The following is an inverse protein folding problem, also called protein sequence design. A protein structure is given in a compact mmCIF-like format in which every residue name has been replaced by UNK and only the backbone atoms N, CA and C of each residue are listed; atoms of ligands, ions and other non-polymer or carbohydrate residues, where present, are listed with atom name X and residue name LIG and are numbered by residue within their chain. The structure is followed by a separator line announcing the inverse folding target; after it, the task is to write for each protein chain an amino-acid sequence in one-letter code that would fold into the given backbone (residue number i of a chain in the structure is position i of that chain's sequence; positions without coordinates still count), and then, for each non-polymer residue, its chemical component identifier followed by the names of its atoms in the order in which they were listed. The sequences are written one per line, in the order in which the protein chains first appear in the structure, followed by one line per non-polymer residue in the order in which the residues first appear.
data_IF_147171323992
#
_entry.id   IF_147171323992
#
_cell.length_a   1.000
_cell.length_b   1.000
_cell.length_c   1.000
_cell.angle_alpha   90.00
_cell.angle_beta   90.00
_cell.angle_gamma   90.00
#
_symmetry.space_group_name_H-M   'P 1'
#
loop_
_entity.id
_entity.type
_entity.pdbx_description
1 polymer ?
#
# COMPACT_ATOMS: atom_id res chain seq x y z
N UNK A 1 -4.62 -0.14 -9.28
CA UNK A 1 -4.76 -0.78 -7.75
C UNK A 1 -4.65 -2.05 -7.47
N UNK A 2 -4.14 -3.05 -7.49
CA UNK A 2 -4.44 -4.62 -7.32
C UNK A 2 -5.01 -5.12 -5.46
N UNK A 3 -5.91 -5.58 -5.66
CA UNK A 3 -6.37 -5.99 -4.66
C UNK A 3 -6.57 -7.21 -4.42
N UNK A 4 -5.67 -7.66 -3.27
CA UNK A 4 -5.63 -9.40 -3.18
C UNK A 4 -6.22 -10.04 -2.09
N UNK A 5 -7.36 -11.20 -1.83
CA UNK A 5 -7.80 -11.54 -0.91
C UNK A 5 -7.58 -12.75 -1.00
N UNK A 6 -6.48 -13.26 0.26
CA UNK A 6 -6.55 -14.91 0.54
C UNK A 6 -7.22 -15.93 1.43
N UNK A 7 -7.27 -16.64 1.36
CA UNK A 7 -8.04 -18.07 2.54
C UNK A 7 -7.68 -17.98 3.67
N UNK A 8 -6.68 -16.52 4.01
CA UNK A 8 -5.72 -16.63 5.62
C UNK A 8 -7.25 -16.12 6.54
N UNK A 9 -7.60 -16.49 7.36
CA UNK A 9 -8.22 -15.58 8.48
C UNK A 9 -7.90 -15.20 9.55
N UNK A 10 -6.84 -14.19 9.59
CA UNK A 10 -6.06 -13.42 10.58
C UNK A 10 -6.90 -12.51 10.80
N UNK A 11 -7.95 -11.60 10.82
CA UNK A 11 -8.29 -10.55 10.32
C UNK A 11 -7.34 -9.24 9.97
N UNK A 12 -6.11 -9.46 9.64
CA UNK A 12 -4.98 -8.49 9.09
C UNK A 12 -5.38 -8.21 8.04
N UNK A 13 -5.02 -6.88 7.71
CA UNK A 13 -5.67 -6.14 6.39
C UNK A 13 -4.09 -5.14 5.93
N UNK A 14 -3.19 -5.47 4.86
CA UNK A 14 -2.49 -4.52 4.77
C UNK A 14 -2.47 -4.41 3.57
N UNK A 15 -2.05 -2.42 3.64
CA UNK A 15 -2.33 -1.46 2.46
C UNK A 15 -0.24 -1.45 1.79
N UNK A 16 -0.14 -1.56 0.87
CA UNK A 16 0.90 -1.80 0.17
C UNK A 16 1.24 -0.45 -0.55
N UNK A 17 2.21 0.46 -0.16
CA UNK A 17 2.76 1.74 -0.96
C UNK A 17 3.85 1.29 -1.64
N UNK A 18 3.74 1.33 -3.09
CA UNK A 18 4.46 0.80 -3.60
C UNK A 18 4.93 1.51 -5.44
N UNK A 19 6.27 1.37 -5.58
CA UNK A 19 6.81 1.13 -7.24
C UNK A 19 6.72 0.10 -8.03
N UNK A 20 7.51 -0.18 -8.85
CA UNK A 20 7.56 -1.83 -9.67
C UNK A 20 8.68 -2.61 -8.87
N UNK A 21 9.07 -2.35 -8.13
CA UNK A 21 9.99 -2.82 -7.40
C UNK A 21 9.38 -3.99 -5.98
N UNK A 22 8.44 -4.18 -5.67
CA UNK A 22 7.36 -3.91 -5.02
C UNK A 22 6.76 -5.83 -5.53
N UNK A 23 6.75 -5.51 -6.74
CA UNK A 23 6.09 -6.71 -7.33
C UNK A 23 6.25 -7.92 -7.43
N UNK A 24 7.65 -8.32 -7.25
CA UNK A 24 8.50 -9.78 -6.50
C UNK A 24 7.95 -9.95 -5.38
N UNK A 25 7.67 -8.85 -3.94
CA UNK A 25 7.36 -9.39 -3.17
C UNK A 25 6.44 -9.85 -2.62
N UNK A 26 5.22 -9.37 -3.06
CA UNK A 26 3.99 -9.69 -2.85
C UNK A 26 3.70 -11.00 -2.77
N UNK A 27 4.15 -11.97 -3.11
CA UNK A 27 3.93 -13.79 -2.87
C UNK A 27 4.32 -13.86 -1.58
N UNK A 28 5.31 -13.29 -0.97
CA UNK A 28 5.81 -13.19 0.52
C UNK A 28 4.64 -13.10 1.76
N UNK A 29 3.31 -11.73 0.98
CA UNK A 29 2.85 -11.66 1.66
C UNK A 29 1.28 -12.29 1.88
N UNK A 30 1.02 -13.11 1.27
CA UNK A 30 -0.32 -13.53 0.76
C UNK A 30 -0.22 -14.86 1.83
N UNK A 31 0.08 -15.57 2.58
CA UNK A 31 0.51 -15.88 4.04
C UNK A 31 0.02 -15.41 4.90
N UNK A 32 0.34 -14.36 5.21
CA UNK A 32 0.07 -13.55 6.43
C UNK A 32 -1.08 -12.35 6.75
N UNK A 33 -1.58 -12.09 5.31
CA UNK A 33 -2.85 -10.96 5.37
C UNK A 33 -3.81 -11.93 5.02
N UNK A 34 -5.28 -11.46 6.03
CA UNK A 34 -6.41 -11.78 4.70
C UNK A 34 -7.00 -11.20 3.54
N UNK A 35 -6.26 -9.69 3.94
CA UNK A 35 -6.52 -8.72 2.56
C UNK A 35 -5.13 -7.83 2.40
N UNK A 36 -4.84 -7.79 1.25
CA UNK A 36 -4.14 -7.10 0.72
C UNK A 36 -4.15 -6.15 -0.61
N UNK A 37 -4.06 -5.20 -0.35
CA UNK A 37 -3.98 -4.01 -1.67
C UNK A 37 -3.28 -3.37 -1.68
N UNK A 38 -2.54 -2.92 -2.88
CA UNK A 38 -1.28 -2.65 -3.73
C UNK A 38 -1.47 -1.04 -4.33
N UNK A 39 -1.01 -0.12 -3.91
CA UNK A 39 -0.92 1.45 -3.94
C UNK A 39 -0.06 1.50 -4.93
N UNK A 40 0.05 2.14 -5.89
CA UNK A 40 1.07 3.17 -6.38
C UNK A 40 0.96 4.35 -6.83
N UNK A 41 1.17 5.26 -5.77
CA UNK A 41 1.18 6.76 -5.37
C UNK A 41 0.59 8.00 -6.91
N UNK A 42 1.80 7.21 -7.64
CA UNK A 42 1.83 8.00 -9.25
C UNK A 42 0.29 8.02 -9.93
N UNK A 43 -0.24 6.74 -9.87
CA UNK A 43 -2.29 6.52 -10.32
C UNK A 43 -2.71 6.59 -9.54
N UNK A 44 -2.42 6.78 -8.07
CA UNK A 44 -3.77 6.83 -6.97
C UNK A 44 -3.81 8.38 -7.09
N UNK A 45 -5.28 8.78 -7.10
CA UNK A 45 -5.47 10.18 -7.42
C UNK A 45 -6.69 10.56 -5.94
N UNK A 46 -7.29 9.38 -5.13
CA UNK A 46 -8.00 9.26 -4.05
C UNK A 46 -7.43 10.08 -3.04
N UNK A 47 -7.89 10.06 -1.52
CA UNK A 47 -7.70 10.46 -0.63
C UNK A 47 -7.35 9.13 -0.12
N UNK A 48 -5.77 9.21 0.15
CA UNK A 48 -5.23 7.89 0.94
C UNK A 48 -5.72 7.85 2.53
N UNK A 49 -5.67 8.90 3.21
CA UNK A 49 -6.28 8.61 4.65
C UNK A 49 -7.28 8.05 4.97
N UNK A 50 -8.44 8.73 3.70
CA UNK A 50 -9.88 8.36 3.44
C UNK A 50 -9.93 7.03 3.45
N UNK A 51 -9.31 6.45 2.30
CA UNK A 51 -9.42 5.29 1.69
C UNK A 51 -8.41 4.26 2.91
N UNK A 52 -7.25 4.27 3.64
CA UNK A 52 -7.20 3.76 4.52
C UNK A 52 -8.47 3.15 5.92
N UNK A 53 -8.71 4.60 6.60
CA UNK A 53 -10.36 4.44 7.31
C UNK A 53 -10.73 3.62 6.62
N UNK A 54 -11.49 3.84 5.42
CA UNK A 54 -12.39 3.19 4.84
C UNK A 54 -12.65 1.67 4.48
N UNK A 55 -11.29 0.84 4.31
CA UNK A 55 -10.86 -0.44 4.10
C UNK A 55 -10.30 -1.18 5.41
N UNK A 56 -10.43 -0.27 6.82
CA UNK A 56 -10.09 -1.15 7.71
C UNK A 56 -8.66 -2.00 7.89
N UNK A 57 -7.94 -1.04 7.22
CA UNK A 57 -6.42 -1.69 7.30
C UNK A 57 -5.56 -1.64 8.50
N UNK A 58 -5.36 -2.74 9.13
CA UNK A 58 -4.64 -3.14 10.75
C UNK A 58 -3.13 -2.46 10.32
N UNK A 59 -2.53 -2.31 8.94
CA UNK A 59 -0.79 -2.24 8.73
C UNK A 59 -0.81 -1.44 7.27
N UNK A 60 0.42 -0.96 7.34
CA UNK A 60 0.68 -0.10 6.25
C UNK A 60 2.21 -0.31 6.20
N UNK A 61 2.62 -0.75 4.50
CA UNK A 61 3.68 -1.00 4.49
C UNK A 61 4.56 -0.27 3.30
N UNK A 62 5.44 0.88 3.12
CA UNK A 62 6.21 1.61 2.11
C UNK A 62 6.80 0.79 1.69
N UNK A 63 7.14 0.63 0.70
CA UNK A 63 7.94 -0.46 -0.41
C UNK A 63 8.56 0.35 -1.48
N UNK A 64 9.36 0.72 -1.51
CA UNK A 64 10.31 1.01 -2.64
C UNK A 64 11.73 0.58 -2.21
N UNK A 65 11.91 1.29 -4.17
CA UNK A 65 13.62 0.89 -4.08
C UNK A 65 14.01 2.47 -3.09
N UNK A 66 15.12 2.60 -3.25
CA UNK A 66 15.87 3.99 -2.64
C UNK A 66 15.87 5.02 -3.38
N UNK A 67 16.39 4.50 -4.78
CA UNK A 67 16.37 5.46 -6.26
C UNK A 67 14.94 5.91 -6.08
N UNK A 68 14.23 5.18 -6.59
CA UNK A 68 12.63 5.41 -7.08
C UNK A 68 12.37 6.25 -5.95
N UNK A 69 11.72 5.58 -4.67
CA UNK A 69 11.55 6.93 -3.64
C UNK A 69 12.50 8.14 -3.72
N UNK A 70 13.43 8.76 -4.31
CA UNK A 70 14.03 9.79 -3.78
C UNK A 70 13.69 10.43 -5.41
N UNK A 71 12.80 9.70 -6.37
CA UNK A 71 12.50 10.51 -7.53
C UNK A 71 11.15 10.57 -7.80
N UNK A 72 10.07 10.23 -6.85
CA UNK A 72 9.08 10.16 -6.82
C UNK A 72 8.02 10.99 -6.61
N UNK A 73 7.96 12.21 -7.36
CA UNK A 73 7.09 13.30 -6.64
C UNK A 73 6.00 12.79 -6.14
N UNK A 74 5.29 11.93 -6.65
CA UNK A 74 3.40 11.56 -5.77
C UNK A 74 4.39 11.21 -4.31
N UNK A 75 5.08 10.94 -3.90
CA UNK A 75 5.52 10.56 -2.51
C UNK A 75 4.98 12.00 -1.57
N UNK A 76 4.93 12.80 -2.04
CA UNK A 76 4.12 14.15 -1.32
C UNK A 76 2.78 13.83 -1.12
N UNK A 77 2.24 13.32 -1.90
CA UNK A 77 1.04 12.58 -1.29
C UNK A 77 0.56 11.82 0.43
N UNK A 78 1.53 11.25 0.75
CA UNK A 78 1.69 10.92 2.19
C UNK A 78 1.79 11.95 3.15
N UNK A 79 2.47 13.02 2.64
CA UNK A 79 2.33 14.42 3.39
C UNK A 79 1.11 14.49 4.43
N UNK A 80 0.72 14.47 5.61
CA UNK A 80 -0.22 15.08 6.05
C UNK A 80 -0.57 16.10 6.43
N UNK A 81 -1.61 16.93 4.89
CA UNK A 81 -1.45 18.59 5.41
C UNK A 81 -2.68 18.73 6.62
N UNK A 82 -1.94 19.85 7.88
CA UNK A 82 -3.08 19.84 8.40
C UNK A 82 -3.71 21.12 7.93
N UNK A 83 -5.03 20.28 7.99
CA UNK A 83 -5.99 21.32 7.95
C UNK A 83 -6.63 21.87 9.14
#
# INVERSE_FOLDING_TARGET
MVKIRTRIDTGRKLLVIKDSYAHSFVPFLVNHYAEIHLIDLRFFNDNLLRYVEQNNFTEVLILYSALSFAEDRSVVKLAVNEN
#
